data_IF_360868070821
#
_entry.id   IF_360868070821
#
_cell.length_a   1.000
_cell.length_b   1.000
_cell.length_c   1.000
_cell.angle_alpha   90.00
_cell.angle_beta   90.00
_cell.angle_gamma   90.00
#
_symmetry.space_group_name_H-M   'P 1'
#
loop_
_entity.id
_entity.type
_entity.pdbx_description
1 polymer ?
#
# COMPACT_ATOMS: atom_id res chain seq x y z
N UNK A 1 21.80 -11.89 9.00
CA UNK A 1 20.89 -11.08 8.71
C UNK A 1 19.84 -11.26 9.37
N UNK A 2 19.36 -10.69 11.05
CA UNK A 2 17.95 -10.77 11.57
C UNK A 2 17.08 -9.99 11.33
N UNK A 3 15.65 -10.61 11.74
CA UNK A 3 14.66 -10.31 11.29
C UNK A 3 14.57 -8.75 11.23
N UNK A 4 14.85 -8.01 12.14
CA UNK A 4 14.52 -6.64 11.69
C UNK A 4 15.75 -6.20 10.29
N UNK A 5 16.85 -6.67 10.14
CA UNK A 5 17.43 -6.09 9.34
C UNK A 5 16.75 -6.81 7.86
N UNK A 6 16.43 -7.77 7.93
CA UNK A 6 15.54 -8.79 6.63
C UNK A 6 14.27 -7.57 6.59
N UNK A 7 13.67 -6.91 7.20
CA UNK A 7 12.49 -5.99 7.14
C UNK A 7 13.08 -4.76 6.76
N UNK A 8 14.10 -4.06 7.11
CA UNK A 8 14.20 -3.03 7.12
C UNK A 8 15.27 -2.97 5.57
N UNK A 9 14.93 -3.79 5.21
CA UNK A 9 16.09 -3.85 3.37
C UNK A 9 15.16 -4.34 2.82
N UNK A 10 13.96 -5.12 3.15
CA UNK A 10 12.83 -5.75 2.01
C UNK A 10 11.84 -5.28 2.62
N UNK A 11 11.47 -5.22 3.78
CA UNK A 11 9.69 -4.51 3.88
C UNK A 11 9.22 -3.75 3.37
N UNK A 12 10.02 -2.08 3.25
CA UNK A 12 9.65 -1.65 2.07
C UNK A 12 9.20 -1.89 0.80
N UNK A 13 10.37 -2.29 0.35
CA UNK A 13 10.23 -2.37 -1.43
C UNK A 13 9.27 -3.44 -1.44
N UNK A 14 9.41 -4.54 -0.75
CA UNK A 14 7.90 -5.38 -0.45
C UNK A 14 6.84 -4.88 -1.12
N UNK A 15 6.26 -3.99 0.03
CA UNK A 15 4.73 -2.89 0.24
C UNK A 15 4.59 -2.01 -0.91
N UNK A 16 6.24 -1.67 -1.42
CA UNK A 16 5.86 -0.89 -2.55
C UNK A 16 5.70 -0.94 -3.61
N UNK A 17 6.70 -2.29 -4.19
CA UNK A 17 6.28 -3.72 -5.08
C UNK A 17 4.68 -3.89 -5.57
N UNK A 18 4.29 -4.54 -4.04
CA UNK A 18 2.46 -4.37 -4.07
C UNK A 18 2.28 -4.11 -4.46
N UNK A 19 2.36 -2.18 -4.12
CA UNK A 19 1.23 -1.11 -4.46
C UNK A 19 1.01 -1.08 -6.05
N UNK A 20 2.78 -1.00 -6.11
CA UNK A 20 2.62 -0.77 -8.14
C UNK A 20 2.21 -2.26 -9.16
N UNK A 21 2.36 -3.49 -8.42
CA UNK A 21 1.33 -4.50 -8.87
C UNK A 21 0.15 -4.03 -8.64
N UNK A 22 -0.74 -3.84 -7.56
CA UNK A 22 -2.07 -4.12 -7.67
C UNK A 22 -2.50 -2.59 -8.40
N UNK A 23 -1.80 -1.46 -8.50
CA UNK A 23 -2.26 -0.16 -9.13
C UNK A 23 -2.37 -0.69 -11.03
N UNK A 24 -1.21 -1.66 -11.32
CA UNK A 24 -1.31 -1.70 -12.72
C UNK A 24 -2.36 -2.36 -13.24
N UNK A 25 -2.65 -3.74 -12.52
CA UNK A 25 -3.86 -4.22 -12.49
C UNK A 25 -4.81 -3.78 -12.49
N UNK A 26 -5.29 -2.36 -11.94
CA UNK A 26 -6.58 -1.92 -11.49
C UNK A 26 -6.55 -0.93 -12.69
N UNK A 27 -5.24 -0.49 -13.22
CA UNK A 27 -5.38 0.66 -14.97
C UNK A 27 -5.92 -0.35 -16.34
N UNK A 28 -5.29 -1.66 -15.62
CA UNK A 28 -5.91 -2.48 -16.70
C UNK A 28 -6.93 -2.77 -16.93
N UNK A 29 -7.82 -3.18 -16.15
CA UNK A 29 -9.14 -3.36 -16.20
C UNK A 29 -9.89 -2.08 -16.08
N UNK A 30 -8.91 -0.55 -16.35
CA UNK A 30 -9.76 0.63 -16.00
C UNK A 30 -9.90 0.68 -17.52
N UNK A 31 -8.51 0.12 -18.39
CA UNK A 31 -7.99 0.48 -19.84
C UNK A 31 -9.37 -0.34 -20.59
N UNK A 32 -9.00 -1.30 -19.99
CA UNK A 32 -10.40 -2.48 -20.49
C UNK A 32 -11.98 -2.01 -20.28
N UNK A 33 -12.53 -0.81 -19.75
CA UNK A 33 -13.67 -0.49 -19.84
C UNK A 33 -13.31 1.06 -19.88
N UNK A 34 -12.62 1.47 -20.84
CA UNK A 34 -12.32 2.82 -21.34
C UNK A 34 -12.38 4.21 -20.32
N UNK A 35 -12.22 4.50 -19.19
CA UNK A 35 -12.06 4.56 -17.84
C UNK A 35 -10.63 5.29 -18.21
N UNK A 36 -10.52 6.38 -17.44
CA UNK A 36 -9.06 6.71 -17.27
C UNK A 36 -8.38 6.00 -15.96
N UNK A 37 -6.92 5.98 -16.46
CA UNK A 37 -5.93 5.45 -15.78
C UNK A 37 -5.75 6.76 -14.03
N UNK A 38 -5.73 5.65 -13.13
CA UNK A 38 -5.09 6.30 -11.73
C UNK A 38 -3.84 6.62 -11.94
N UNK A 39 -3.99 7.95 -10.96
CA UNK A 39 -2.42 8.60 -11.12
C UNK A 39 -1.59 7.99 -9.61
N UNK A 40 -0.54 7.78 -9.64
CA UNK A 40 0.20 8.05 -8.41
C UNK A 40 -0.18 8.60 -7.32
N UNK A 41 -0.43 9.62 -7.36
CA UNK A 41 -0.93 10.48 -6.43
C UNK A 41 -2.17 9.54 -5.86
N UNK A 42 -3.03 9.95 -6.69
CA UNK A 42 -5.20 9.25 -6.62
C UNK A 42 -4.61 8.27 -5.82
N UNK A 43 -4.10 6.86 -6.00
CA UNK A 43 -3.54 5.86 -5.07
C UNK A 43 -3.10 6.04 -3.80
N UNK A 44 -1.75 6.64 -3.70
CA UNK A 44 -1.39 7.04 -2.35
C UNK A 44 -2.58 7.77 -1.62
N UNK A 45 -3.52 8.73 -1.86
CA UNK A 45 -3.99 9.81 -1.27
C UNK A 45 -5.14 8.83 -0.72
N UNK A 46 -5.59 7.56 -2.11
CA UNK A 46 -6.43 6.49 -1.21
C UNK A 46 -6.12 5.67 -0.20
N UNK A 47 -4.69 5.85 -0.47
CA UNK A 47 -4.55 4.42 0.86
C UNK A 47 -4.27 5.29 2.00
N UNK A 48 -3.64 6.44 2.05
CA UNK A 48 -3.57 7.44 3.17
C UNK A 48 -5.29 7.70 3.73
N UNK A 49 -6.15 7.98 3.04
CA UNK A 49 -7.51 8.14 3.14
C UNK A 49 -8.29 7.17 4.17
N UNK A 50 -7.89 5.40 3.60
CA UNK A 50 -8.20 4.29 3.94
C UNK A 50 -7.33 4.00 5.16
N UNK A 51 -6.22 4.15 5.17
CA UNK A 51 -5.46 3.93 6.78
C UNK A 51 -5.87 4.46 7.78
N UNK A 52 -6.08 6.07 7.47
CA UNK A 52 -6.83 6.79 8.66
C UNK A 52 -8.18 6.44 9.38
N UNK A 53 -9.00 5.50 8.27
CA UNK A 53 -10.08 5.19 8.66
C UNK A 53 -10.37 3.51 9.39
N UNK A 54 -8.96 2.77 8.90
CA UNK A 54 -8.83 1.79 9.05
C UNK A 54 -8.13 1.83 10.97
N UNK A 55 -9.31 1.02 11.82
CA UNK A 55 -8.96 0.84 13.51
C UNK A 55 -7.65 0.43 13.58
N UNK A 56 -6.75 0.98 14.55
CA UNK A 56 -5.07 -0.36 14.66
C UNK A 56 -6.08 -1.59 15.13
N UNK A 57 -4.56 -2.41 14.85
CA UNK A 57 -5.21 -3.44 15.19
C UNK A 57 -4.83 -3.68 16.92
N UNK A 58 -5.14 -4.48 17.25
CA UNK A 58 -5.40 -5.05 18.96
C UNK A 58 -3.79 -5.27 19.55
N UNK A 59 -2.79 -5.46 18.35
CA UNK A 59 -1.10 -5.19 18.73
C UNK A 59 -0.64 -4.31 18.88
N UNK A 60 -1.15 -2.99 17.74
CA UNK A 60 -0.67 -1.67 17.62
C UNK A 60 -1.03 -0.98 18.66
N UNK A 61 -2.20 -1.08 19.28
CA UNK A 61 -1.84 -0.73 20.76
C UNK A 61 -1.04 -0.72 21.85
N UNK A 62 -0.41 -1.95 21.59
CA UNK A 62 0.44 -2.50 23.10
C UNK A 62 1.56 -1.57 22.63
N UNK A 63 2.06 -1.09 21.50
CA UNK A 63 3.24 -0.12 21.21
C UNK A 63 2.92 1.56 20.97
N UNK A 64 2.19 1.68 21.79
CA UNK A 64 2.21 3.23 21.93
C UNK A 64 3.49 3.66 23.01
N UNK A 65 4.23 4.99 21.91
CA UNK A 65 5.34 5.12 22.59
C UNK A 65 5.18 6.43 23.58
#
# INVERSE_FOLDING_TARGET
MTREELYGCFGPKLIEAVVLVVKDEINLLRTEHSLPERTNEQIVGAIGNKLNNIADYDWMEQYEI
#
